data_IF_389184415895
#
_entry.id   IF_389184415895
#
_cell.length_a   1.000
_cell.length_b   1.000
_cell.length_c   1.000
_cell.angle_alpha   90.00
_cell.angle_beta   90.00
_cell.angle_gamma   90.00
#
_symmetry.space_group_name_H-M   'P 1'
#
loop_
_entity.id
_entity.type
_entity.pdbx_description
1 polymer ?
#
# COMPACT_ATOMS: atom_id res chain seq x y z
N UNK A 1 -5.21 1.55 -0.68
CA UNK A 1 -6.96 2.28 -0.39
C UNK A 1 -6.98 1.86 0.85
N UNK A 2 -6.69 0.94 1.50
CA UNK A 2 -7.34 0.82 3.16
C UNK A 2 -6.41 2.01 3.73
N UNK A 3 -5.36 2.16 3.45
CA UNK A 3 -4.77 3.28 5.25
C UNK A 3 -4.90 4.63 4.13
N UNK A 4 -5.53 4.72 2.82
CA UNK A 4 -5.45 6.32 2.69
C UNK A 4 -7.11 6.21 3.01
N UNK A 5 -8.20 5.33 2.91
CA UNK A 5 -9.36 5.72 3.43
C UNK A 5 -9.27 5.88 5.00
N UNK A 6 -8.28 5.07 5.45
CA UNK A 6 -8.33 5.26 6.69
C UNK A 6 -7.72 6.68 7.06
N UNK A 7 -6.79 7.55 6.76
CA UNK A 7 -6.40 8.32 6.42
C UNK A 7 -7.17 9.78 6.45
N UNK A 8 -8.25 9.44 5.42
CA UNK A 8 -9.48 10.63 5.10
C UNK A 8 -10.23 10.88 6.22
N UNK A 9 -10.76 9.69 7.06
CA UNK A 9 -11.56 9.40 8.56
C UNK A 9 -10.89 9.93 9.38
N UNK A 10 -9.62 10.02 9.77
CA UNK A 10 -8.86 10.69 10.93
C UNK A 10 -9.65 11.67 11.96
N UNK A 11 -9.81 12.64 11.41
CA UNK A 11 -10.88 13.88 11.87
C UNK A 11 -12.11 13.09 12.54
N UNK A 12 -12.78 12.27 11.39
CA UNK A 12 -13.77 11.92 12.49
C UNK A 12 -14.07 10.56 13.48
N UNK A 13 -12.69 10.26 13.74
CA UNK A 13 -12.57 8.90 14.35
C UNK A 13 -11.68 9.54 15.85
N UNK A 14 -11.24 10.62 15.97
CA UNK A 14 -10.69 11.87 16.83
C UNK A 14 -11.07 11.08 18.55
N UNK A 15 -12.28 10.67 18.63
CA UNK A 15 -12.84 10.05 19.90
C UNK A 15 -12.42 8.57 19.93
N UNK A 16 -11.84 7.70 18.86
CA UNK A 16 -11.58 6.59 19.00
C UNK A 16 -9.96 6.40 19.39
N UNK A 17 -9.28 5.72 20.40
CA UNK A 17 -8.49 6.05 21.07
C UNK A 17 -7.26 5.17 19.79
N UNK A 18 -7.68 5.28 18.50
CA UNK A 18 -6.64 4.65 18.02
C UNK A 18 -5.44 5.62 16.65
N UNK A 19 -4.79 5.50 17.51
CA UNK A 19 -3.23 6.42 17.54
C UNK A 19 -2.84 5.49 15.87
N UNK A 20 -2.64 6.14 14.80
CA UNK A 20 -1.54 5.96 13.61
C UNK A 20 -2.59 5.16 12.70
N UNK A 21 -1.84 5.11 11.55
CA UNK A 21 -2.66 4.49 10.22
C UNK A 21 -2.10 2.95 10.28
N UNK A 22 -3.41 1.89 10.30
CA UNK A 22 -2.73 0.39 9.82
C UNK A 22 -2.98 0.39 8.55
N UNK A 23 -1.80 -0.47 7.78
CA UNK A 23 -1.94 -0.61 6.52
C UNK A 23 -2.88 -2.44 6.30
N UNK A 24 -2.77 -2.81 7.55
CA UNK A 24 -3.82 -4.24 7.12
C UNK A 24 -4.61 -4.36 8.72
N UNK A 25 -6.00 -4.71 7.97
CA UNK A 25 -6.82 -4.99 9.01
C UNK A 25 -6.43 -6.02 9.95
N UNK A 26 -5.52 -6.98 9.47
CA UNK A 26 -4.88 -8.35 10.29
C UNK A 26 -6.44 -9.58 10.28
N UNK A 27 -7.14 -9.36 9.50
CA UNK A 27 -8.29 -9.91 9.08
C UNK A 27 -8.42 -10.19 7.32
N UNK A 28 -8.27 -11.55 6.94
CA UNK A 28 -8.49 -11.70 5.52
C UNK A 28 -9.79 -11.09 5.13
N UNK A 29 -10.57 -11.31 5.40
CA UNK A 29 -12.29 -11.13 5.09
C UNK A 29 -12.27 -9.61 4.94
N UNK A 30 -11.91 -8.48 6.00
CA UNK A 30 -11.96 -7.39 5.88
C UNK A 30 -11.05 -6.59 5.43
N UNK A 31 -9.93 -7.06 5.40
CA UNK A 31 -9.10 -7.17 4.28
C UNK A 31 -9.35 -6.72 2.56
N UNK A 32 -9.71 -7.85 2.20
CA UNK A 32 -10.24 -8.31 1.33
C UNK A 32 -11.74 -7.14 0.60
N UNK A 33 -12.65 -7.11 2.09
CA UNK A 33 -13.11 -6.17 1.88
C UNK A 33 -13.13 -4.79 1.78
N UNK A 34 -11.96 -4.37 2.47
CA UNK A 34 -11.68 -2.88 2.17
C UNK A 34 -11.01 -2.96 0.84
N UNK A 35 -10.11 -3.75 0.52
CA UNK A 35 -9.41 -3.64 -1.23
C UNK A 35 -10.66 -3.90 -2.24
N UNK A 36 -11.10 -4.88 -2.55
CA UNK A 36 -11.78 -5.29 -3.50
C UNK A 36 -12.78 -5.38 -3.59
N UNK A 37 -13.75 -4.86 -1.92
CA UNK A 37 -15.32 -4.87 -1.59
C UNK A 37 -16.27 -5.71 -1.88
N UNK A 38 -17.13 -5.86 -1.73
CA UNK A 38 -18.03 -6.90 -1.92
C UNK A 38 -17.72 -7.91 -3.11
N UNK A 39 -17.60 -7.52 -4.43
CA UNK A 39 -17.28 -7.86 -5.58
C UNK A 39 -16.02 -9.60 -5.08
N UNK A 40 -14.76 -8.92 -4.44
CA UNK A 40 -13.85 -9.89 -3.83
C UNK A 40 -14.11 -10.57 -3.20
N UNK A 41 -15.02 -10.69 -1.78
CA UNK A 41 -15.39 -11.33 -0.98
C UNK A 41 -16.64 -12.45 -2.01
N UNK A 42 -17.17 -11.86 -3.00
CA UNK A 42 -18.47 -13.06 -3.19
C UNK A 42 -16.94 -13.85 -4.74
N UNK A 43 -16.69 -13.14 -5.03
CA UNK A 43 -14.90 -14.30 -5.70
C UNK A 43 -14.44 -15.35 -4.80
N UNK A 44 -14.21 -14.77 -3.29
CA UNK A 44 -13.57 -15.76 -2.35
C UNK A 44 -14.29 -16.60 -1.94
N UNK A 45 -15.84 -16.76 -1.21
CA UNK A 45 -16.43 -17.28 -1.52
C UNK A 45 -16.75 -17.94 -1.79
N UNK A 46 -17.15 -17.81 -3.26
CA UNK A 46 -17.65 -18.81 -4.60
C UNK A 46 -16.64 -19.57 -4.40
N UNK A 47 -15.23 -19.29 -4.76
CA UNK A 47 -14.26 -20.35 -5.10
C UNK A 47 -14.02 -21.70 -3.98
N UNK A 48 -14.16 -20.89 -2.65
CA UNK A 48 -14.03 -21.74 -1.51
C UNK A 48 -15.44 -22.64 -1.57
N UNK A 49 -16.59 -22.15 -1.56
CA UNK A 49 -17.49 -23.32 -1.65
C UNK A 49 -17.56 -24.39 -2.68
N UNK A 50 -17.22 -23.90 -3.87
CA UNK A 50 -17.25 -24.69 -5.12
C UNK A 50 -16.29 -25.50 -5.06
N UNK A 51 -14.88 -25.30 -4.04
CA UNK A 51 -13.65 -26.05 -3.78
C UNK A 51 -14.14 -27.35 -2.73
N UNK A 52 -14.62 -26.65 -1.86
CA UNK A 52 -15.29 -27.12 -0.51
C UNK A 52 -16.70 -28.44 -1.36
N UNK A 53 -17.20 -28.02 -2.06
CA UNK A 53 -18.21 -28.80 -2.62
C UNK A 53 -17.36 -30.20 -3.46
N UNK A 54 -16.78 -30.14 -3.78
CA UNK A 54 -15.63 -30.72 -4.66
C UNK A 54 -15.14 -32.12 -3.74
N UNK A 55 -14.76 -31.52 -2.05
CA UNK A 55 -14.57 -32.61 -1.51
C UNK A 55 -14.86 -33.47 -0.83
N UNK A 56 -17.07 -33.12 -1.47
CA UNK A 56 -17.53 -34.62 -1.23
C UNK A 56 -17.82 -36.07 -1.70
N UNK A 57 -16.85 -35.50 -2.63
CA UNK A 57 -16.44 -36.71 -3.64
C UNK A 57 -15.05 -37.41 -3.26
N UNK A 58 -14.69 -36.94 -2.38
CA UNK A 58 -13.13 -37.22 -2.42
C UNK A 58 -13.19 -38.62 -1.25
N UNK A 59 -12.37 -39.56 -0.82
CA UNK A 59 -12.36 -40.41 0.60
C UNK A 59 -10.85 -39.77 0.43
N UNK A 60 -11.30 -39.55 1.88
CA UNK A 60 -10.12 -38.64 2.81
C UNK A 60 -9.04 -39.78 3.20
N UNK A 61 -7.19 -39.67 2.77
CA UNK A 61 -6.83 -40.78 3.30
C UNK A 61 -6.17 -39.61 4.23
N UNK A 62 -5.07 -40.25 4.96
CA UNK A 62 -4.45 -39.91 6.12
C UNK A 62 -3.79 -38.40 5.51
N UNK A 63 -3.02 -38.62 4.36
CA UNK A 63 -2.44 -37.26 3.99
C UNK A 63 -3.31 -36.22 3.35
N UNK A 64 -4.95 -36.41 3.14
CA UNK A 64 -5.50 -35.37 2.76
C UNK A 64 -6.00 -34.70 3.96
N UNK A 65 -5.86 -35.80 4.96
CA UNK A 65 -6.26 -34.69 6.63
C UNK A 65 -5.22 -33.95 6.95
N UNK A 66 -4.52 -34.09 7.25
CA UNK A 66 -3.08 -33.46 7.10
C UNK A 66 -3.06 -31.98 6.27
N UNK A 67 -3.35 -32.22 5.00
CA UNK A 67 -3.81 -31.18 4.16
C UNK A 67 -4.78 -30.34 4.16
N UNK A 68 -5.69 -30.55 5.19
CA UNK A 68 -7.32 -30.17 5.66
C UNK A 68 -6.37 -29.50 6.89
N UNK A 69 -6.03 -29.84 7.79
CA UNK A 69 -5.42 -29.52 9.19
C UNK A 69 -4.24 -28.53 8.32
N UNK A 70 -3.70 -28.83 7.74
CA UNK A 70 -2.96 -27.22 7.72
C UNK A 70 -3.57 -26.36 6.77
N UNK A 71 -4.36 -26.60 5.86
CA UNK A 71 -5.03 -25.34 5.47
C UNK A 71 -6.15 -24.68 6.61
N UNK A 72 -6.42 -25.54 7.35
CA UNK A 72 -7.30 -25.21 8.45
C UNK A 72 -6.73 -23.99 9.47
N UNK A 73 -5.48 -24.76 9.97
CA UNK A 73 -4.44 -23.53 10.27
C UNK A 73 -4.24 -22.46 9.54
N UNK A 74 -4.01 -22.45 8.52
CA UNK A 74 -3.58 -21.13 7.83
C UNK A 74 -4.99 -20.10 7.59
N UNK A 75 -6.10 -21.03 7.38
CA UNK A 75 -7.16 -19.88 7.11
C UNK A 75 -7.40 -19.39 8.77
N UNK A 76 -7.37 -20.32 9.77
CA UNK A 76 -7.56 -19.26 11.21
C UNK A 76 -6.19 -18.72 11.33
N UNK A 77 -4.99 -18.61 10.89
CA UNK A 77 -4.20 -17.20 10.95
C UNK A 77 -4.79 -16.09 9.71
N UNK A 78 -5.08 -16.72 8.61
CA UNK A 78 -5.54 -15.45 8.58
C UNK A 78 -6.96 -14.38 9.16
N UNK A 79 -7.47 -14.97 9.44
CA UNK A 79 -8.65 -14.53 10.63
C UNK A 79 -7.95 -13.51 11.76
N UNK A 80 -6.76 -13.49 11.94
CA UNK A 80 -6.30 -13.32 12.63
C UNK A 80 -4.94 -12.15 12.60
N UNK A 81 -4.60 -12.75 11.50
CA UNK A 81 -3.23 -11.99 11.11
C UNK A 81 -3.13 -11.82 9.62
N UNK A 82 -2.27 -11.68 8.85
CA UNK A 82 -2.13 -11.33 6.89
C UNK A 82 -1.21 -12.47 6.42
N UNK A 83 -1.38 -13.72 6.94
CA UNK A 83 0.17 -14.44 6.33
C UNK A 83 0.04 -14.71 4.48
N UNK A 84 -1.33 -14.70 4.12
CA UNK A 84 -1.51 -14.93 2.92
C UNK A 84 -1.00 -13.19 1.69
N UNK A 85 -1.04 -12.18 2.49
CA UNK A 85 0.15 -11.32 1.47
C UNK A 85 1.64 -12.08 1.92
N UNK A 86 1.61 -12.63 2.23
CA UNK A 86 3.25 -13.29 2.37
C UNK A 86 3.49 -14.53 0.98
N UNK A 87 3.99 -14.64 0.00
CA UNK A 87 4.19 -15.14 -1.13
C UNK A 87 4.40 -16.90 -0.33
N UNK A 88 5.34 -17.10 0.48
CA UNK A 88 5.34 -18.05 0.99
C UNK A 88 4.09 -18.87 1.48
N UNK A 89 3.63 -18.28 1.93
CA UNK A 89 2.18 -18.99 2.57
C UNK A 89 1.01 -19.53 1.64
N UNK A 90 1.00 -18.14 0.81
CA UNK A 90 0.10 -17.92 -0.87
C UNK A 90 0.50 -19.41 -1.55
N UNK A 91 2.10 -19.27 -1.73
CA UNK A 91 2.32 -20.91 -2.32
C UNK A 91 2.38 -22.03 -1.91
N UNK A 92 2.35 -22.09 -0.44
CA UNK A 92 1.76 -23.41 0.89
C UNK A 92 0.09 -23.31 -0.05
N UNK A 93 -0.47 -22.74 0.56
CA UNK A 93 -2.16 -22.71 0.14
C UNK A 93 -2.53 -23.24 -0.44
N UNK A 94 -2.11 -22.53 -2.02
CA UNK A 94 -1.93 -22.95 -3.49
C UNK A 94 -1.19 -24.33 -3.84
N UNK A 95 -0.76 -24.71 -3.46
CA UNK A 95 -0.10 -26.23 -3.58
C UNK A 95 -1.48 -27.36 -2.87
N UNK A 96 -1.64 -27.33 -1.40
CA UNK A 96 -2.38 -27.60 -1.24
C UNK A 96 -3.54 -27.37 -1.41
N UNK A 97 -4.51 -26.74 -1.85
CA UNK A 97 -5.63 -26.62 -2.28
C UNK A 97 -5.76 -27.42 -3.67
N UNK A 98 -4.83 -27.21 -4.47
CA UNK A 98 -4.36 -28.10 -5.88
C UNK A 98 -4.14 -29.65 -5.39
N UNK A 99 -3.58 -29.84 -4.48
CA UNK A 99 -3.27 -31.52 -4.37
C UNK A 99 -4.30 -31.82 -3.54
N UNK A 100 -5.43 -31.31 -3.06
CA UNK A 100 -6.24 -31.54 -2.54
C UNK A 100 -7.65 -32.08 -2.83
N UNK A 101 -7.61 -31.39 -4.28
CA UNK A 101 -8.86 -30.99 -5.43
C UNK A 101 -8.64 -32.35 -6.05
N UNK A 102 -9.19 -33.52 -6.04
CA UNK A 102 -8.95 -34.40 -6.79
C UNK A 102 -10.33 -34.67 -8.11
N UNK A 103 -10.51 -33.54 -8.21
CA UNK A 103 -12.09 -33.36 -9.14
C UNK A 103 -11.20 -32.88 -10.48
N UNK A 104 -11.18 -34.29 -11.38
CA UNK A 104 -11.17 -33.87 -12.46
C UNK A 104 -11.84 -33.28 -13.30
N UNK A 105 -11.65 -31.93 -13.55
CA UNK A 105 -11.90 -31.06 -14.54
C UNK A 105 -11.88 -31.66 -16.31
N UNK A 106 -12.94 -32.48 -16.66
CA UNK A 106 -12.46 -33.12 -18.14
C UNK A 106 -12.97 -31.51 -18.82
N UNK A 107 -12.04 -30.79 -19.01
CA UNK A 107 -12.27 -29.89 -20.41
C UNK A 107 -12.68 -31.06 -21.40
N UNK A 108 -13.64 -30.25 -22.56
CA UNK A 108 -14.42 -31.22 -23.52
C UNK A 108 -13.44 -31.48 -24.02
N UNK A 109 -12.99 -33.05 -24.17
CA UNK A 109 -12.40 -33.70 -25.12
C UNK A 109 -12.67 -33.59 -26.25
N UNK A 110 -12.28 -32.51 -27.42
CA UNK A 110 -12.16 -32.37 -28.71
C UNK A 110 -10.43 -32.96 -29.20
N UNK A 111 -10.79 -33.24 -30.10
CA UNK A 111 -9.26 -34.15 -30.49
C UNK A 111 -8.65 -33.47 -30.76
N UNK A 112 -8.40 -32.10 -30.27
CA UNK A 112 -7.26 -31.36 -30.20
C UNK A 112 -7.09 -30.44 -28.67
N UNK A 113 -7.62 -30.44 -27.36
CA UNK A 113 -8.16 -30.12 -26.20
C UNK A 113 -6.73 -30.18 -25.58
N UNK A 114 -5.81 -31.56 -25.40
CA UNK A 114 -4.60 -31.58 -25.22
C UNK A 114 -3.61 -30.62 -25.61
N UNK A 115 -3.13 -30.41 -26.63
CA UNK A 115 -2.69 -29.66 -27.07
C UNK A 115 -2.93 -27.83 -26.69
N UNK A 116 -4.19 -27.24 -26.76
CA UNK A 116 -4.50 -26.54 -26.46
C UNK A 116 -4.34 -25.99 -24.72
N UNK A 117 -4.84 -27.04 -24.07
CA UNK A 117 -4.60 -26.89 -22.50
C UNK A 117 -2.70 -26.69 -22.17
N UNK A 118 -1.98 -27.41 -22.85
CA UNK A 118 -0.37 -27.17 -22.76
C UNK A 118 0.09 -26.12 -23.27
N UNK A 119 -0.21 -25.51 -24.47
CA UNK A 119 -0.20 -24.01 -25.26
C UNK A 119 -0.64 -23.17 -24.08
N UNK A 120 -1.92 -23.06 -23.60
CA UNK A 120 -2.52 -22.33 -22.62
C UNK A 120 -1.37 -22.25 -21.86
N UNK A 121 -1.25 -23.47 -20.49
CA UNK A 121 -0.54 -23.49 -19.53
C UNK A 121 1.15 -22.49 -20.07
N UNK A 122 1.63 -23.16 -21.08
CA UNK A 122 2.83 -22.58 -21.65
C UNK A 122 2.74 -21.22 -22.02
N UNK A 123 1.89 -20.51 -22.40
CA UNK A 123 1.49 -19.06 -22.47
C UNK A 123 1.49 -18.29 -21.20
N UNK A 124 0.57 -19.00 -20.23
CA UNK A 124 1.02 -18.63 -18.65
C UNK A 124 1.72 -18.39 -17.94
N UNK A 125 2.87 -19.77 -18.13
CA UNK A 125 3.92 -19.72 -17.40
C UNK A 125 5.00 -18.69 -18.35
N UNK A 126 5.23 -18.51 -19.19
CA UNK A 126 5.94 -17.65 -20.13
C UNK A 126 5.27 -16.11 -19.40
N UNK A 127 4.35 -15.84 -19.45
CA UNK A 127 3.90 -13.92 -19.28
C UNK A 127 4.67 -14.41 -18.06
N UNK A 128 3.96 -15.25 -16.65
CA UNK A 128 4.24 -14.71 -15.35
C UNK A 128 6.14 -14.84 -15.38
N UNK A 129 6.63 -15.34 -16.00
CA UNK A 129 8.25 -15.39 -15.75
C UNK A 129 8.44 -13.80 -16.69
N UNK A 130 8.16 -13.52 -17.94
CA UNK A 130 8.37 -11.90 -18.03
C UNK A 130 8.26 -10.67 -17.53
N UNK A 131 6.75 -11.01 -16.26
CA UNK A 131 6.56 -10.43 -15.61
C UNK A 131 7.69 -10.15 -14.23
N UNK A 132 7.82 -11.85 -14.00
CA UNK A 132 9.08 -11.95 -13.01
C UNK A 132 10.56 -11.43 -13.34
N UNK A 133 10.98 -11.44 -14.62
CA UNK A 133 11.72 -10.45 -15.30
C UNK A 133 11.91 -9.21 -15.03
N UNK A 134 10.49 -8.58 -15.63
CA UNK A 134 10.32 -7.13 -15.28
C UNK A 134 10.63 -6.57 -14.10
N UNK A 135 9.62 -7.44 -12.76
CA UNK A 135 9.56 -7.11 -11.64
C UNK A 135 10.93 -7.29 -10.43
N UNK A 136 11.70 -8.04 -11.34
CA UNK A 136 13.39 -7.99 -10.87
C UNK A 136 14.20 -6.67 -11.09
N UNK A 137 13.84 -6.68 -12.63
CA UNK A 137 14.67 -5.47 -13.41
C UNK A 137 14.46 -3.78 -12.48
N UNK A 138 13.10 -4.18 -12.36
CA UNK A 138 12.33 -2.43 -11.93
C UNK A 138 12.87 -2.55 -10.43
N UNK A 139 13.02 -3.60 -9.50
CA UNK A 139 13.51 -3.35 -7.90
C UNK A 139 14.77 -3.25 -8.59
N UNK A 140 15.45 -3.78 -8.94
CA UNK A 140 17.30 -3.63 -8.89
C UNK A 140 17.62 -2.12 -9.50
N UNK A 141 16.91 -1.39 -10.47
CA UNK A 141 17.22 -0.42 -10.73
C UNK A 141 16.52 0.56 -9.18
N UNK A 142 15.25 0.34 -8.71
CA UNK A 142 14.39 1.03 -7.36
C UNK A 142 15.71 0.89 -6.58
N UNK A 143 16.33 -0.45 -6.21
CA UNK A 143 17.23 -0.67 -5.17
C UNK A 143 18.72 0.62 -5.42
N UNK A 144 19.01 -0.05 -6.57
CA UNK A 144 20.23 0.82 -7.02
C UNK A 144 20.12 2.56 -6.86
N UNK A 145 18.76 3.06 -7.28
CA UNK A 145 18.22 4.34 -6.85
C UNK A 145 18.59 4.48 -5.63
N UNK A 146 18.31 3.83 -4.40
CA UNK A 146 17.73 4.26 -3.20
C UNK A 146 19.51 3.86 -2.63
N UNK A 147 20.05 2.74 -2.52
CA UNK A 147 21.18 2.64 -1.38
C UNK A 147 22.63 2.89 -2.21
N UNK A 148 22.50 3.12 -3.62
CA UNK A 148 23.54 3.74 -4.81
C UNK A 148 23.88 5.04 -4.40
N UNK A 149 25.08 5.45 -3.54
CA UNK A 149 25.72 6.58 -3.63
C UNK A 149 25.45 8.14 -4.29
N UNK A 150 23.84 7.82 -4.38
CA UNK A 150 22.94 8.93 -5.02
C UNK A 150 22.32 9.85 -4.56
N UNK A 151 21.57 8.89 -3.24
CA UNK A 151 20.73 10.00 -2.39
C UNK A 151 21.87 10.12 -0.81
N UNK A 152 22.61 10.94 -1.07
CA UNK A 152 23.37 11.94 0.42
C UNK A 152 21.99 12.01 0.75
N UNK A 153 21.59 11.96 1.99
CA UNK A 153 21.65 12.13 3.20
C UNK A 153 21.34 13.62 3.69
N UNK A 154 21.83 14.72 2.41
CA UNK A 154 20.83 15.91 2.50
C UNK A 154 19.80 15.94 1.61
N UNK A 155 18.92 16.75 2.29
CA UNK A 155 17.38 16.72 0.79
C UNK A 155 18.15 17.85 -0.33
N UNK A 156 17.42 17.12 -1.47
CA UNK A 156 17.70 17.81 -2.70
C UNK A 156 18.74 17.08 -3.34
N UNK A 157 19.71 16.48 -3.09
CA UNK A 157 21.11 16.13 -4.33
C UNK A 157 20.81 14.53 -4.68
N UNK A 158 20.31 14.10 -5.05
CA UNK A 158 20.21 13.04 -5.99
C UNK A 158 21.23 12.87 -6.90
N UNK A 159 21.78 11.90 -7.32
CA UNK A 159 23.07 12.15 -8.33
C UNK A 159 22.39 11.95 -10.14
N UNK A 160 22.50 12.47 -11.08
CA UNK A 160 21.64 12.54 -12.03
C UNK A 160 21.90 10.72 -12.66
N UNK A 161 22.61 9.97 -12.39
CA UNK A 161 22.35 8.30 -12.45
C UNK A 161 21.17 7.61 -11.57
N UNK A 162 20.52 8.27 -10.18
CA UNK A 162 19.23 7.67 -9.42
C UNK A 162 18.82 8.44 -9.82
N UNK A 163 18.18 9.85 -10.71
CA UNK A 163 17.21 10.44 -11.30
C UNK A 163 17.14 9.78 -12.35
N UNK A 164 17.99 8.95 -13.47
CA UNK A 164 17.66 8.79 -14.70
C UNK A 164 17.21 6.96 -14.23
N UNK A 165 17.81 6.35 -13.47
CA UNK A 165 17.17 4.81 -12.62
C UNK A 165 15.79 4.79 -12.52
N UNK A 166 15.38 6.10 -11.70
CA UNK A 166 14.02 6.43 -10.92
C UNK A 166 13.03 6.33 -11.74
N UNK A 167 13.56 7.60 -13.08
CA UNK A 167 12.33 7.55 -14.10
C UNK A 167 12.42 6.34 -15.13
N UNK A 168 13.29 5.42 -15.18
CA UNK A 168 12.82 4.20 -15.83
C UNK A 168 11.99 3.31 -14.70
N UNK A 169 12.38 3.11 -13.83
CA UNK A 169 11.06 2.55 -12.68
C UNK A 169 10.01 3.23 -13.28
N UNK A 170 10.02 4.32 -13.25
CA UNK A 170 8.64 5.42 -13.09
C UNK A 170 7.84 4.71 -14.55
N UNK A 171 8.46 4.02 -15.68
CA UNK A 171 7.71 3.73 -16.62
C UNK A 171 7.09 2.59 -16.78
N UNK A 172 7.60 1.65 -15.26
CA UNK A 172 7.42 0.20 -15.20
C UNK A 172 6.05 0.08 -14.38
N UNK A 173 4.95 -0.16 -14.87
CA UNK A 173 3.90 -0.27 -14.62
C UNK A 173 3.88 -1.04 -12.55
N UNK A 174 4.69 -1.56 -12.51
CA UNK A 174 4.91 -2.37 -11.33
C UNK A 174 5.54 -1.87 -9.77
N UNK A 175 6.25 -0.97 -10.44
CA UNK A 175 7.03 -0.61 -9.33
C UNK A 175 6.71 1.22 -9.32
N UNK A 176 6.30 1.86 -10.06
CA UNK A 176 5.97 3.50 -10.71
C UNK A 176 6.09 3.89 -9.59
N UNK A 177 4.33 3.75 -8.60
CA UNK A 177 4.42 4.39 -7.40
C UNK A 177 5.60 3.79 -6.00
N UNK A 178 6.15 3.53 -6.50
CA UNK A 178 7.15 3.40 -5.45
C UNK A 178 8.68 4.40 -5.96
N UNK A 179 8.75 4.27 -7.48
CA UNK A 179 9.84 5.51 -7.13
C UNK A 179 9.08 6.92 -7.61
N UNK A 180 7.64 6.78 -7.61
CA UNK A 180 6.90 8.49 -7.21
C UNK A 180 7.61 8.43 -5.83
N UNK A 181 7.14 7.23 -4.86
CA UNK A 181 7.29 7.78 -3.30
C UNK A 181 8.86 8.37 -2.76
N UNK A 182 9.88 7.50 -3.95
CA UNK A 182 11.13 7.55 -3.44
C UNK A 182 11.82 9.10 -4.25
N UNK A 183 10.91 9.95 -5.37
CA UNK A 183 10.78 11.15 -6.11
C UNK A 183 10.52 11.96 -4.88
N UNK A 184 9.22 11.48 -4.25
CA UNK A 184 8.31 12.29 -3.85
C UNK A 184 9.37 13.11 -2.01
N UNK A 185 10.38 12.25 -1.52
CA UNK A 185 11.09 12.49 -0.54
C UNK A 185 12.13 13.26 -0.73
N UNK A 186 12.58 13.62 -2.07
CA UNK A 186 13.24 14.75 -2.42
C UNK A 186 12.44 16.27 -2.79
N UNK A 187 11.51 16.13 -2.36
CA UNK A 187 10.41 17.47 -2.55
C UNK A 187 10.62 18.46 -1.66
N UNK A 188 11.47 19.66 -2.18
CA UNK A 188 11.47 20.83 -1.22
C UNK A 188 10.26 21.72 -1.11
N UNK A 189 9.73 22.36 -0.27
CA UNK A 189 8.57 23.05 -0.01
C UNK A 189 8.88 24.56 -0.36
N UNK A 190 8.99 25.23 -1.39
CA UNK A 190 8.90 26.24 -2.10
C UNK A 190 8.15 26.13 -3.13
N UNK A 191 8.14 27.41 -3.86
CA UNK A 191 7.21 28.31 -5.33
C UNK A 191 7.81 27.37 -7.02
N UNK A 192 8.96 26.62 -6.99
CA UNK A 192 9.78 26.04 -7.59
C UNK A 192 8.91 25.06 -8.29
N UNK A 193 7.87 24.67 -9.66
CA UNK A 193 7.62 23.46 -9.91
C UNK A 193 6.59 23.48 -9.00
N UNK A 194 6.03 24.32 -8.13
CA UNK A 194 4.84 23.87 -7.15
C UNK A 194 3.75 22.44 -7.53
N UNK A 195 3.45 23.22 -8.90
CA UNK A 195 1.98 22.62 -9.39
C UNK A 195 2.34 21.11 -9.37
N UNK A 196 3.27 20.64 -9.84
CA UNK A 196 4.12 19.73 -10.20
C UNK A 196 4.40 18.85 -8.75
N UNK A 197 5.11 19.40 -7.95
CA UNK A 197 5.45 19.00 -6.70
C UNK A 197 3.74 18.60 -5.51
N UNK A 198 3.26 19.14 -5.85
CA UNK A 198 1.31 18.77 -5.67
C UNK A 198 0.58 17.57 -6.40
N UNK A 199 0.95 18.13 -7.64
CA UNK A 199 0.74 16.37 -8.18
C UNK A 199 1.42 15.23 -7.88
N UNK A 200 2.73 15.37 -7.63
CA UNK A 200 3.07 13.94 -7.32
C UNK A 200 2.95 13.75 -5.94
N UNK A 201 3.13 14.72 -4.97
CA UNK A 201 2.59 13.85 -3.37
C UNK A 201 1.41 13.71 -2.99
N UNK A 202 0.59 14.21 -3.86
CA UNK A 202 -0.95 13.72 -3.50
C UNK A 202 -1.13 12.61 -4.20
N UNK A 203 -0.58 12.04 -5.48
CA UNK A 203 -0.21 10.66 -6.09
C UNK A 203 0.11 9.98 -4.86
N UNK A 204 0.99 9.92 -4.48
CA UNK A 204 2.07 9.20 -3.55
C UNK A 204 1.53 9.34 -2.29
N UNK A 205 0.75 10.30 -1.38
CA UNK A 205 -0.34 9.99 -0.68
C UNK A 205 -1.62 8.87 -0.84
N UNK A 206 -2.08 9.15 -1.70
CA UNK A 206 -3.13 8.11 -2.13
C UNK A 206 -2.51 6.87 -2.20
N UNK A 207 -1.25 6.37 -2.53
CA UNK A 207 -0.79 5.03 -2.58
C UNK A 207 -0.01 4.98 -0.97
N UNK A 208 0.27 5.78 -0.53
CA UNK A 208 1.07 5.44 0.58
C UNK A 208 1.01 6.66 1.55
N UNK A 209 0.05 7.11 2.43
CA UNK A 209 -0.17 8.02 3.60
C UNK A 209 0.97 8.40 4.84
N UNK A 210 2.27 8.15 4.26
CA UNK A 210 3.18 8.13 5.23
C UNK A 210 3.28 9.59 6.11
N UNK A 211 4.03 9.42 7.50
CA UNK A 211 4.08 11.22 7.96
C UNK A 211 4.65 12.04 6.85
N UNK A 212 5.80 11.76 6.70
CA UNK A 212 6.12 12.33 5.87
C UNK A 212 5.39 13.25 4.42
N UNK A 213 4.95 12.20 3.56
CA UNK A 213 3.96 12.51 2.64
C UNK A 213 2.86 13.17 3.09
N UNK A 214 2.22 12.93 4.34
CA UNK A 214 1.10 13.67 4.26
C UNK A 214 1.07 14.94 5.27
N UNK A 215 2.36 15.48 5.88
CA UNK A 215 2.55 16.70 6.34
C UNK A 215 2.63 18.01 5.54
N UNK A 216 4.00 17.09 4.62
CA UNK A 216 4.24 17.38 3.15
C UNK A 216 2.93 18.57 2.16
N UNK A 217 1.78 17.38 2.19
CA UNK A 217 0.56 17.62 1.22
C UNK A 217 0.28 19.09 2.00
N UNK A 218 0.16 19.21 3.59
CA UNK A 218 -0.48 20.60 4.33
C UNK A 218 0.44 21.78 3.41
N UNK A 219 2.09 21.73 3.52
CA UNK A 219 3.49 22.78 3.66
C UNK A 219 2.83 22.93 2.01
N UNK A 220 2.76 21.88 1.19
CA UNK A 220 2.67 22.69 -0.38
C UNK A 220 1.49 23.06 -0.97
N UNK A 221 0.30 22.87 0.07
CA UNK A 221 -1.02 23.20 -0.04
C UNK A 221 -0.65 24.88 0.59
N UNK A 222 -0.54 25.09 1.68
CA UNK A 222 -0.05 26.34 2.21
C UNK A 222 1.21 26.88 0.97
N UNK A 223 1.95 27.22 0.35
CA UNK A 223 2.57 27.55 -0.11
C UNK A 223 1.96 27.75 -1.56
N UNK A 224 0.75 27.30 -2.29
CA UNK A 224 0.12 27.61 -2.77
C UNK A 224 -0.93 28.28 -2.87
N UNK A 225 -0.95 28.79 -1.29
CA UNK A 225 -2.62 30.13 -1.04
C UNK A 225 -3.69 29.36 -0.99
N UNK A 226 -3.82 27.88 -0.90
CA UNK A 226 -4.82 27.34 -0.55
C UNK A 226 -4.86 26.54 0.74
N UNK A 227 -4.89 27.56 1.61
CA UNK A 227 -4.60 28.12 2.88
C UNK A 227 -6.09 26.83 3.92
N UNK A 228 -7.38 26.87 3.36
CA UNK A 228 -8.08 25.73 3.77
C UNK A 228 -8.17 24.44 3.71
N UNK A 229 -7.26 23.89 2.62
CA UNK A 229 -7.20 22.87 1.93
C UNK A 229 -5.37 22.14 3.24
N UNK A 230 -4.77 23.58 2.88
CA UNK A 230 -3.55 23.37 4.10
C UNK A 230 -4.02 22.44 5.51
N UNK A 231 -4.79 23.12 6.06
CA UNK A 231 -5.61 22.98 7.48
C UNK A 231 -5.75 21.92 7.21
N UNK A 232 -7.07 21.33 6.41
CA UNK A 232 -7.67 20.17 6.74
C UNK A 232 -6.35 18.97 5.95
N UNK A 233 -5.35 18.95 5.37
CA UNK A 233 -4.51 18.72 5.23
C UNK A 233 -3.71 18.01 6.74
N UNK A 234 -3.26 19.16 7.17
CA UNK A 234 -2.55 19.19 8.39
C UNK A 234 -3.40 18.55 9.81
N UNK A 235 -4.74 18.57 9.98
CA UNK A 235 -5.71 18.10 10.87
C UNK A 235 -5.31 16.40 10.45
N UNK A 236 -5.56 16.09 9.24
CA UNK A 236 -5.74 14.86 8.74
C UNK A 236 -4.19 14.39 9.45
N UNK A 237 -3.50 14.72 9.05
CA UNK A 237 -2.40 14.13 9.41
C UNK A 237 -2.04 14.29 10.83
N UNK A 238 -2.37 15.53 12.23
CA UNK A 238 -1.89 14.90 12.94
C UNK A 238 -2.85 13.95 13.76
N UNK A 239 -4.01 13.58 13.57
CA UNK A 239 -4.69 12.66 14.01
C UNK A 239 -4.27 11.10 13.59
N UNK A 240 -3.84 11.15 12.48
CA UNK A 240 -3.12 9.95 11.53
C UNK A 240 -1.88 9.36 12.68
N UNK A 241 -1.18 11.04 12.79
CA UNK A 241 0.26 10.51 13.19
C UNK A 241 0.75 12.01 14.05
N UNK A 242 0.25 11.60 15.35
CA UNK A 242 0.26 12.93 16.48
C UNK A 242 1.38 13.25 16.66
N UNK A 243 2.43 12.07 16.99
CA UNK A 243 4.13 12.34 16.57
C UNK A 243 5.03 13.16 15.95
N UNK A 244 4.44 13.86 15.13
CA UNK A 244 5.15 14.52 13.58
C UNK A 244 5.92 15.82 14.08
N UNK A 245 7.03 15.49 15.26
CA UNK A 245 7.75 16.72 15.94
C UNK A 245 8.80 17.36 14.81
N UNK A 246 9.08 16.37 13.60
CA UNK A 246 10.01 17.30 12.93
C UNK A 246 9.66 17.42 11.24
N UNK A 247 8.26 17.50 11.17
CA UNK A 247 7.22 17.97 10.62
C UNK A 247 6.91 19.37 11.22
N UNK A 248 6.95 19.91 12.33
CA UNK A 248 5.94 20.80 13.06
C UNK A 248 7.08 21.78 13.13
N UNK A 249 8.48 21.29 13.05
CA UNK A 249 9.48 22.06 13.17
C UNK A 249 9.91 22.67 11.86
N UNK A 250 9.59 21.96 10.95
CA UNK A 250 9.48 22.42 9.31
C UNK A 250 8.70 23.19 9.28
N UNK A 251 7.54 23.39 9.73
CA UNK A 251 6.64 24.29 9.45
C UNK A 251 7.07 25.67 10.71
N UNK A 252 7.05 25.36 11.50
CA UNK A 252 7.91 26.45 12.20
C UNK A 252 8.70 27.29 11.35
N UNK A 253 10.07 26.83 11.03
CA UNK A 253 11.30 27.09 10.46
C UNK A 253 10.75 28.19 8.55
N UNK A 254 9.69 27.44 8.17
CA UNK A 254 8.72 28.02 7.20
C UNK A 254 7.91 29.44 7.37
N UNK A 255 7.41 29.05 8.31
CA UNK A 255 7.07 30.20 9.24
C UNK A 255 7.55 31.58 9.22
N UNK A 256 8.80 31.31 10.03
CA UNK A 256 9.77 32.65 10.16
C UNK A 256 10.21 32.84 8.91
N UNK A 257 10.76 32.29 7.64
CA UNK A 257 11.13 32.51 6.35
C UNK A 257 9.73 32.89 5.56
N UNK A 258 8.94 32.64 5.46
CA UNK A 258 7.48 33.07 4.57
C UNK A 258 6.19 33.02 5.69
N UNK A 259 6.38 34.09 6.23
CA UNK A 259 5.06 34.33 7.14
C UNK A 259 3.88 33.94 6.23
N UNK A 260 3.30 35.03 5.35
CA UNK A 260 2.49 35.12 4.61
C UNK A 260 1.81 33.84 3.87
N UNK A 261 2.30 32.87 3.76
CA UNK A 261 2.29 31.58 3.03
C UNK A 261 1.81 30.27 4.26
N UNK A 262 2.64 30.67 5.84
CA UNK A 262 2.54 29.47 6.57
C UNK A 262 1.92 30.10 7.86
N UNK A 263 1.90 30.96 8.02
CA UNK A 263 1.88 31.66 9.75
C UNK A 263 0.28 31.03 9.94
N UNK A 264 -0.83 31.46 9.14
CA UNK A 264 -1.92 30.75 9.17
C UNK A 264 -2.22 29.45 9.87
N UNK A 265 -1.22 28.52 8.64
CA UNK A 265 -0.97 27.23 8.89
C UNK A 265 -0.64 26.40 10.41
N UNK A 266 0.48 27.10 10.45
CA UNK A 266 1.39 27.13 12.24
C UNK A 266 0.48 27.69 13.43
N UNK A 267 -0.10 28.56 13.20
CA UNK A 267 -1.71 28.71 14.15
C UNK A 267 -2.59 27.96 14.40
N UNK A 268 -3.15 27.27 13.36
CA UNK A 268 -3.87 26.50 13.57
C UNK A 268 -3.13 25.00 13.67
N UNK A 269 -1.84 25.05 13.59
CA UNK A 269 -1.09 23.56 13.42
C UNK A 269 -1.22 23.39 15.16
N UNK A 270 -0.51 24.44 15.82
CA UNK A 270 -0.55 24.10 17.45
C UNK A 270 -1.74 24.29 18.53
N UNK A 271 -3.04 25.16 17.86
CA UNK A 271 -4.76 24.56 18.40
C UNK A 271 -4.96 23.16 18.40
N UNK A 272 -4.60 22.32 16.95
CA UNK A 272 -5.35 21.18 17.09
C UNK A 272 -3.90 20.45 17.76
N UNK A 273 -3.00 20.05 17.31
CA UNK A 273 -1.88 19.46 18.68
C UNK A 273 -2.49 20.04 20.20
N UNK A 274 -3.00 20.85 20.68
CA UNK A 274 -3.20 21.51 22.13
C UNK A 274 -4.91 20.53 22.24
N UNK A 275 -5.48 20.56 20.81
CA UNK A 275 -6.85 19.87 20.85
C UNK A 275 -6.68 18.10 21.58
N UNK A 276 -6.06 17.50 20.31
CA UNK A 276 -5.24 16.38 20.06
C UNK A 276 -4.92 15.90 22.08
N UNK A 277 -3.75 17.09 22.73
CA UNK A 277 -3.23 16.69 23.17
C UNK A 277 -4.38 16.59 24.62
N UNK A 278 -5.74 17.25 24.80
CA UNK A 278 -6.78 17.39 25.79
C UNK A 278 -7.53 15.91 25.37
N UNK A 279 -8.05 15.34 24.23
CA UNK A 279 -8.69 14.54 23.76
C UNK A 279 -7.96 13.21 24.01
N UNK A 280 -6.65 13.41 24.22
CA UNK A 280 -6.07 11.78 24.82
C UNK A 280 -5.61 12.11 26.19
N UNK A 281 -5.74 12.70 27.02
CA UNK A 281 -5.66 12.99 28.42
C UNK A 281 -6.89 12.83 29.07
N UNK A 282 -8.18 13.21 28.19
CA UNK A 282 -9.81 12.95 29.28
C UNK A 282 -10.03 11.83 28.65
N UNK A 283 -9.34 10.68 28.11
CA UNK A 283 -9.72 9.57 28.15
C UNK A 283 -9.14 8.18 29.20
#
# INVERSE_FOLDING_TARGET
QFSWQHFQLGPLLQRTNLSGLYNNSHNLIFQLAAEAGIAGLMALFTSLGVWLYGLRRTTPSAAHWWGYAALGVLAIHSLLEYPLWYVYFLAIAAVLLGALDETRYRMVQGKGSHVGGRVGMGVILLFALLVLIQLRSAYQLLEGALTGRGVSGKAGTTSPLAQGQLADVQRMPLLSSYAELSQSALIEVNAQGLKDKLALNSRVLRFTPIVSVAYRQALLLAQSGQQQQAQLAWEQAIWSYPTGINERKQLEHLAEKDPAHFAALLEFALQKEQEYARAVHNQ
#
